data_IF_339650506069
#
_entry.id   IF_339650506069
#
_cell.length_a   1.000
_cell.length_b   1.000
_cell.length_c   1.000
_cell.angle_alpha   90.00
_cell.angle_beta   90.00
_cell.angle_gamma   90.00
#
_symmetry.space_group_name_H-M   'P 1'
#
loop_
_entity.id
_entity.type
_entity.pdbx_description
1 polymer ?
#
# COMPACT_ATOMS: atom_id res chain seq x y z
N UNK A 1 -45.22 -12.59 -7.13
CA UNK A 1 -43.89 -12.35 -8.19
C UNK A 1 -42.75 -13.24 -7.47
N UNK A 2 -42.75 -14.29 -8.81
CA UNK A 2 -41.83 -15.42 -8.78
C UNK A 2 -40.03 -14.65 -9.18
N UNK A 3 -39.28 -14.88 -7.99
CA UNK A 3 -38.09 -14.67 -7.66
C UNK A 3 -37.36 -15.51 -8.99
N UNK A 4 -37.03 -15.15 -10.05
CA UNK A 4 -36.55 -14.49 -11.46
C UNK A 4 -34.81 -15.26 -10.65
N UNK A 5 -34.22 -15.11 -9.60
CA UNK A 5 -33.08 -15.71 -9.52
C UNK A 5 -33.16 -16.75 -8.57
N UNK A 6 -31.91 -18.12 -8.81
CA UNK A 6 -31.28 -18.90 -8.40
C UNK A 6 -30.70 -18.30 -7.25
N UNK A 7 -30.70 -18.72 -5.82
CA UNK A 7 -29.25 -18.56 -4.99
C UNK A 7 -28.60 -19.17 -4.97
N UNK A 8 -27.37 -19.50 -5.07
CA UNK A 8 -26.46 -20.62 -4.81
C UNK A 8 -25.65 -20.02 -3.83
N UNK A 9 -25.84 -21.07 -2.79
CA UNK A 9 -25.00 -20.66 -1.47
C UNK A 9 -23.78 -21.55 -1.47
N UNK A 10 -23.36 -20.98 -0.62
CA UNK A 10 -21.71 -21.82 -0.97
C UNK A 10 -21.52 -22.86 -0.27
N UNK A 11 -20.79 -24.30 -1.17
CA UNK A 11 -20.66 -25.37 -1.02
C UNK A 11 -19.23 -25.85 0.47
N UNK A 12 -19.77 -26.69 1.00
CA UNK A 12 -18.96 -26.90 1.86
C UNK A 12 -17.24 -27.23 1.55
N UNK A 13 -16.96 -27.44 0.12
CA UNK A 13 -15.24 -27.19 -0.41
C UNK A 13 -15.48 -25.99 -0.87
N UNK A 14 -15.95 -24.80 -1.07
CA UNK A 14 -15.89 -23.28 -1.40
C UNK A 14 -15.57 -23.23 -0.19
N UNK A 15 -16.52 -23.48 0.96
CA UNK A 15 -15.98 -23.06 2.66
C UNK A 15 -14.33 -23.26 2.65
N UNK A 16 -14.38 -24.45 2.85
CA UNK A 16 -13.02 -25.04 3.38
C UNK A 16 -11.70 -24.47 2.31
N UNK A 17 -11.97 -24.21 1.06
CA UNK A 17 -11.25 -23.12 0.08
C UNK A 17 -10.44 -21.92 0.38
N UNK A 18 -12.19 -21.02 0.89
CA UNK A 18 -11.71 -19.57 1.31
C UNK A 18 -10.92 -20.05 2.94
N UNK A 19 -11.35 -21.06 3.64
CA UNK A 19 -10.29 -21.22 4.85
C UNK A 19 -8.93 -21.16 4.66
N UNK A 20 -8.69 -22.11 3.88
CA UNK A 20 -7.35 -22.85 3.42
C UNK A 20 -6.77 -21.38 2.86
N UNK A 21 -7.08 -20.27 1.98
CA UNK A 21 -6.56 -19.11 1.59
C UNK A 21 -6.47 -17.98 2.84
N UNK A 22 -7.26 -18.31 3.91
CA UNK A 22 -6.88 -17.23 4.94
C UNK A 22 -6.30 -17.72 6.05
N UNK A 23 -5.55 -18.99 5.91
CA UNK A 23 -5.01 -19.40 6.90
C UNK A 23 -3.54 -19.67 6.46
N UNK A 24 -3.46 -19.44 5.10
CA UNK A 24 -2.33 -19.61 4.35
C UNK A 24 -2.19 -17.78 4.52
N UNK A 25 -2.36 -16.28 4.38
CA UNK A 25 -2.08 -15.37 4.11
C UNK A 25 -2.17 -15.12 5.68
N UNK A 26 -2.85 -15.67 6.92
CA UNK A 26 -2.10 -15.44 7.69
C UNK A 26 -0.59 -15.88 8.22
N UNK A 27 -0.65 -17.13 8.10
CA UNK A 27 0.64 -17.69 8.47
C UNK A 27 1.39 -17.02 6.92
N UNK A 28 1.84 -16.89 6.03
CA UNK A 28 2.57 -15.91 5.21
C UNK A 28 3.21 -14.69 6.40
N UNK A 29 1.68 -13.76 6.89
CA UNK A 29 2.23 -12.79 7.53
C UNK A 29 2.93 -13.01 8.89
N UNK A 30 3.09 -13.73 9.90
CA UNK A 30 3.51 -14.16 10.91
C UNK A 30 5.09 -14.77 10.41
N UNK A 31 5.31 -15.26 9.08
CA UNK A 31 6.58 -15.44 8.53
C UNK A 31 7.36 -14.38 8.31
N UNK A 32 6.66 -13.87 7.45
CA UNK A 32 7.31 -12.15 7.35
C UNK A 32 7.59 -11.31 8.24
N UNK A 33 6.73 -11.20 9.62
CA UNK A 33 7.00 -10.59 10.47
C UNK A 33 8.31 -11.31 11.15
N UNK A 34 8.32 -12.65 11.59
CA UNK A 34 9.22 -13.30 12.20
C UNK A 34 10.52 -13.25 11.39
N UNK A 35 10.69 -13.30 10.26
CA UNK A 35 12.06 -12.82 9.50
C UNK A 35 12.41 -11.34 9.78
N UNK A 36 11.29 -10.26 9.42
CA UNK A 36 11.80 -8.97 9.83
C UNK A 36 12.48 -8.96 11.20
N UNK A 37 11.48 -9.32 12.06
CA UNK A 37 11.88 -8.83 13.08
C UNK A 37 13.49 -9.77 13.76
N UNK A 38 13.31 -11.24 13.69
CA UNK A 38 14.54 -11.81 13.59
C UNK A 38 15.88 -11.31 12.86
N UNK A 39 15.99 -10.83 11.57
CA UNK A 39 17.04 -9.68 11.13
C UNK A 39 17.25 -8.59 11.40
N UNK A 40 16.21 -8.08 12.00
CA UNK A 40 16.56 -6.48 12.93
C UNK A 40 17.60 -7.13 13.85
N UNK A 41 16.72 -7.92 15.40
CA UNK A 41 17.54 -7.99 16.16
C UNK A 41 18.64 -8.71 16.54
N UNK A 42 19.56 -9.83 14.78
CA UNK A 42 20.32 -9.81 14.84
C UNK A 42 21.51 -8.61 14.37
N UNK A 43 21.04 -7.57 14.02
CA UNK A 43 21.36 -6.82 13.54
C UNK A 43 21.72 -5.55 14.63
N UNK A 44 21.10 -5.50 15.46
CA UNK A 44 20.62 -4.27 16.17
C UNK A 44 20.81 -4.73 17.74
N UNK A 45 20.95 -6.22 18.07
CA UNK A 45 21.29 -6.13 19.49
C UNK A 45 22.74 -6.20 20.09
N UNK A 46 23.17 -5.08 20.77
CA UNK A 46 24.08 -5.01 21.80
C UNK A 46 25.13 -3.67 20.08
N UNK A 47 24.10 -3.57 19.64
CA UNK A 47 24.86 -2.03 18.74
C UNK A 47 24.80 -0.64 19.32
N UNK A 48 25.85 -0.44 19.08
CA UNK A 48 25.69 0.97 19.90
C UNK A 48 25.84 2.35 18.64
N UNK A 49 26.56 1.92 17.66
CA UNK A 49 26.44 2.32 15.87
C UNK A 49 25.25 2.94 15.56
N UNK A 50 25.58 3.83 14.04
CA UNK A 50 24.24 4.06 13.38
C UNK A 50 23.94 2.97 12.57
N UNK A 51 22.67 3.02 11.83
CA UNK A 51 22.03 2.15 11.62
C UNK A 51 22.69 2.08 9.55
N UNK A 52 23.08 3.03 9.28
CA UNK A 52 23.62 3.52 7.97
C UNK A 52 25.29 2.63 7.87
N UNK A 53 25.63 2.55 9.22
CA UNK A 53 27.07 1.49 9.04
C UNK A 53 26.89 0.02 9.43
N UNK A 54 25.76 -0.25 9.14
CA UNK A 54 25.22 -1.78 9.00
C UNK A 54 25.83 -2.47 7.63
N UNK A 55 26.67 -3.65 7.20
CA UNK A 55 26.74 -4.09 5.86
C UNK A 55 25.84 -4.33 5.15
N UNK A 56 25.89 -3.77 3.74
CA UNK A 56 25.20 -3.24 2.65
C UNK A 56 23.73 -4.43 2.75
N UNK A 57 25.13 -5.74 2.45
CA UNK A 57 23.76 -7.45 2.59
C UNK A 57 23.01 -7.39 3.54
N UNK A 58 23.27 -7.10 4.15
CA UNK A 58 22.12 -7.52 5.77
C UNK A 58 21.52 -6.01 6.22
N UNK A 59 21.16 -4.73 5.36
CA UNK A 59 20.09 -4.36 5.19
C UNK A 59 19.71 -4.22 4.21
N UNK A 60 19.91 -5.13 3.17
CA UNK A 60 19.39 -5.28 1.95
C UNK A 60 18.05 -6.52 2.76
N UNK A 61 19.08 -7.36 3.38
CA UNK A 61 18.37 -8.55 4.03
C UNK A 61 17.10 -7.83 5.01
N UNK A 62 17.49 -6.92 5.75
CA UNK A 62 16.30 -6.33 6.69
C UNK A 62 15.05 -6.03 5.87
N UNK A 63 15.50 -5.11 4.47
CA UNK A 63 14.87 -4.38 3.60
C UNK A 63 13.60 -5.11 3.08
N UNK A 64 14.87 -6.17 2.36
CA UNK A 64 13.52 -7.25 1.96
C UNK A 64 12.31 -8.02 2.92
N UNK A 65 12.73 -7.99 4.17
CA UNK A 65 12.00 -8.76 4.63
C UNK A 65 10.79 -7.74 5.09
N UNK A 66 11.22 -6.19 5.27
CA UNK A 66 10.50 -5.34 5.91
C UNK A 66 9.11 -5.31 4.74
N UNK A 67 9.43 -4.91 3.90
CA UNK A 67 8.69 -5.01 2.35
C UNK A 67 7.63 -6.15 2.54
N UNK A 68 8.33 -7.18 2.60
CA UNK A 68 7.31 -8.35 2.11
C UNK A 68 6.81 -8.25 3.59
N UNK A 69 6.68 -8.08 4.55
CA UNK A 69 6.06 -8.07 6.18
C UNK A 69 4.77 -6.75 5.62
N UNK A 70 5.29 -5.90 4.98
CA UNK A 70 4.10 -4.73 4.61
C UNK A 70 3.28 -5.22 3.76
N UNK A 71 3.78 -5.67 2.53
CA UNK A 71 2.81 -6.43 1.78
C UNK A 71 1.62 -7.56 2.31
N UNK A 72 2.33 -8.27 3.11
CA UNK A 72 1.63 -9.61 4.05
C UNK A 72 0.28 -8.59 4.87
N UNK A 73 0.49 -7.56 5.97
CA UNK A 73 -0.13 -7.02 6.52
C UNK A 73 -1.24 -6.55 5.58
N UNK A 74 -0.95 -6.18 4.87
CA UNK A 74 -2.21 -5.71 3.66
C UNK A 74 -2.89 -6.40 3.47
N UNK A 75 -2.63 -7.58 2.77
CA UNK A 75 -3.32 -9.37 2.21
C UNK A 75 -4.35 -9.21 3.66
N UNK A 76 -3.69 -9.77 4.87
CA UNK A 76 -4.21 -9.84 6.20
C UNK A 76 -5.37 -8.84 6.12
N UNK A 77 -5.22 -7.50 5.95
CA UNK A 77 -6.31 -6.41 6.15
C UNK A 77 -7.58 -6.37 4.95
N UNK A 78 -6.63 -6.59 3.85
CA UNK A 78 -7.79 -6.97 2.73
C UNK A 78 -9.22 -8.55 3.22
N UNK A 79 -8.50 -9.44 3.94
CA UNK A 79 -8.93 -10.39 3.59
C UNK A 79 -10.23 -10.40 5.25
N UNK A 80 -9.48 -9.32 6.13
CA UNK A 80 -10.26 -8.67 7.14
C UNK A 80 -11.73 -8.31 6.48
N UNK A 81 -11.32 -7.15 5.77
CA UNK A 81 -12.41 -6.19 5.79
C UNK A 81 -13.40 -6.97 4.05
N UNK A 82 -13.06 -8.32 3.71
CA UNK A 82 -14.09 -9.28 2.74
C UNK A 82 -14.71 -9.81 3.75
N UNK A 83 -14.35 -10.21 5.21
CA UNK A 83 -15.04 -11.19 6.01
C UNK A 83 -15.66 -10.35 6.81
N UNK A 84 -15.91 -8.69 6.77
CA UNK A 84 -16.29 -7.89 8.04
C UNK A 84 -16.29 -7.85 9.06
N UNK A 85 -15.22 -8.43 9.62
CA UNK A 85 -14.42 -8.52 10.79
C UNK A 85 -13.11 -7.27 11.11
N UNK A 86 -13.01 -6.38 9.81
CA UNK A 86 -12.35 -4.95 9.93
C UNK A 86 -13.32 -4.31 10.89
N UNK A 87 -13.03 -3.58 12.45
CA UNK A 87 -13.40 -3.25 13.14
C UNK A 87 -13.18 -1.37 12.80
N UNK A 88 -12.24 -0.83 11.45
CA UNK A 88 -11.75 0.13 11.00
C UNK A 88 -10.10 0.21 11.92
N UNK A 89 -9.86 1.41 11.24
CA UNK A 89 -8.45 1.44 11.87
C UNK A 89 -8.59 2.79 12.76
N UNK A 90 -7.74 2.60 13.46
CA UNK A 90 -7.95 3.75 14.72
C UNK A 90 -6.90 4.78 14.45
N UNK A 91 -6.60 5.98 15.14
CA UNK A 91 -5.95 6.74 14.92
C UNK A 91 -4.55 6.40 15.55
N UNK A 92 -4.48 5.77 16.35
CA UNK A 92 -3.23 5.55 17.59
C UNK A 92 -2.80 3.89 16.48
N UNK A 93 -3.57 2.77 15.70
CA UNK A 93 -3.21 1.99 15.24
C UNK A 93 -2.20 2.72 14.07
N UNK A 94 -3.10 4.00 13.02
CA UNK A 94 -2.67 4.57 12.23
C UNK A 94 -0.86 5.00 12.11
N UNK A 95 -0.95 5.01 13.26
CA UNK A 95 0.00 6.15 13.87
C UNK A 95 1.42 5.30 14.18
N UNK A 96 1.07 4.02 14.63
CA UNK A 96 1.86 2.92 14.89
C UNK A 96 2.36 2.15 13.43
N UNK A 97 1.24 1.81 12.19
CA UNK A 97 1.40 1.51 11.10
C UNK A 97 2.39 2.34 10.32
N UNK A 98 2.06 3.83 10.28
CA UNK A 98 3.47 4.51 9.74
C UNK A 98 4.37 4.54 10.25
N UNK A 99 4.86 4.68 11.33
CA UNK A 99 5.99 4.15 11.93
C UNK A 99 6.94 2.97 12.00
N UNK A 100 6.20 2.08 11.78
CA UNK A 100 6.47 0.88 11.31
C UNK A 100 7.27 1.07 9.90
N UNK A 101 5.77 0.97 9.26
CA UNK A 101 6.80 1.23 7.48
C UNK A 101 7.70 2.36 7.08
N UNK A 102 7.74 3.51 7.55
CA UNK A 102 8.50 4.46 8.31
C UNK A 102 9.98 4.18 8.62
N UNK A 103 9.65 3.18 9.61
CA UNK A 103 11.41 2.76 9.92
C UNK A 103 12.27 1.52 8.99
N UNK A 104 11.37 0.83 8.07
CA UNK A 104 11.15 -0.09 7.26
C UNK A 104 12.11 0.69 6.05
N UNK A 105 11.55 2.51 5.79
CA UNK A 105 11.61 2.56 4.90
C UNK A 105 13.01 3.76 5.23
N UNK A 106 13.63 3.63 6.29
CA UNK A 106 14.51 4.56 6.73
C UNK A 106 16.17 3.67 6.73
N UNK A 107 15.64 2.03 6.82
CA UNK A 107 16.76 0.61 6.26
C UNK A 107 17.07 1.44 5.23
N UNK A 108 16.04 1.22 4.30
CA UNK A 108 16.05 0.85 2.46
C UNK A 108 16.57 2.07 2.36
N UNK A 109 16.77 3.67 2.95
CA UNK A 109 17.43 4.39 2.58
C UNK A 109 19.08 4.67 2.66
N UNK A 110 19.38 3.88 4.00
CA UNK A 110 20.64 3.50 4.10
C UNK A 110 21.34 2.53 2.79
N UNK A 111 20.67 2.04 1.74
CA UNK A 111 20.90 1.18 1.06
C UNK A 111 21.73 2.14 -0.04
N UNK A 112 22.50 1.83 -0.80
CA UNK A 112 23.37 2.26 -1.98
C UNK A 112 22.18 1.82 -3.06
N UNK A 113 22.07 2.94 -4.03
CA UNK A 113 21.23 2.70 -5.27
C UNK A 113 21.50 0.97 -5.51
N UNK A 114 22.60 0.79 -5.70
CA UNK A 114 23.30 -0.62 -6.42
C UNK A 114 22.61 -1.51 -5.58
N UNK A 115 22.96 -1.67 -4.36
CA UNK A 115 22.31 -2.75 -3.63
C UNK A 115 20.44 -2.61 -3.60
N UNK A 116 20.33 -1.43 -3.28
CA UNK A 116 18.77 -1.57 -4.33
C UNK A 116 17.94 -1.71 -4.95
N UNK A 117 18.61 -2.03 -6.42
CA UNK A 117 18.02 -2.60 -7.34
C UNK A 117 18.53 -4.05 -7.62
N UNK A 118 19.60 -4.71 -6.55
CA UNK A 118 19.93 -5.62 -6.66
C UNK A 118 18.53 -6.48 -5.90
N UNK A 119 18.17 -5.85 -4.58
CA UNK A 119 17.49 -6.41 -3.77
C UNK A 119 16.07 -6.55 -4.33
N UNK A 120 15.76 -5.25 -5.01
CA UNK A 120 14.63 -5.19 -5.45
C UNK A 120 14.37 -5.10 -6.98
N UNK A 121 14.31 -6.21 -8.09
CA UNK A 121 14.53 -5.53 -9.33
C UNK A 121 13.17 -4.92 -9.78
N UNK A 122 13.76 -4.23 -11.08
CA UNK A 122 12.97 -3.46 -11.59
C UNK A 122 11.73 -4.61 -12.50
N UNK A 123 10.33 -4.54 -12.25
CA UNK A 123 9.06 -5.19 -13.12
C UNK A 123 9.58 -5.19 -14.92
N UNK A 124 9.82 -6.13 -15.60
CA UNK A 124 9.66 -6.27 -16.88
C UNK A 124 8.72 -5.98 -17.69
N UNK A 125 7.50 -4.90 -17.23
CA UNK A 125 6.58 -3.98 -18.46
C UNK A 125 7.23 -2.96 -19.35
N UNK A 126 7.08 -3.04 -20.35
CA UNK A 126 7.42 -2.30 -21.19
C UNK A 126 6.34 -0.95 -21.97
N UNK A 127 4.91 -1.47 -21.25
CA UNK A 127 3.63 -0.81 -21.92
C UNK A 127 2.84 0.40 -21.17
N UNK A 128 3.92 1.03 -20.40
CA UNK A 128 4.08 2.21 -19.48
C UNK A 128 3.60 3.33 -20.23
N UNK A 129 3.92 3.57 -21.53
CA UNK A 129 3.43 4.80 -22.28
C UNK A 129 2.05 4.63 -22.91
N UNK A 130 1.86 3.83 -23.13
CA UNK A 130 0.32 3.42 -23.59
C UNK A 130 -0.71 3.25 -22.51
N UNK A 131 -0.13 3.29 -21.17
CA UNK A 131 -1.10 3.48 -19.80
C UNK A 131 -0.92 4.41 -19.22
N UNK A 132 0.08 5.29 -19.66
CA UNK A 132 0.56 6.53 -18.69
C UNK A 132 0.97 6.17 -17.58
N UNK A 133 1.47 4.48 -17.33
CA UNK A 133 1.87 4.00 -16.13
C UNK A 133 3.61 4.22 -16.29
N UNK A 134 4.51 3.93 -15.07
CA UNK A 134 5.72 3.78 -14.70
C UNK A 134 5.99 2.38 -14.86
N UNK A 135 6.85 2.05 -15.67
CA UNK A 135 6.94 0.87 -16.19
C UNK A 135 8.88 0.89 -16.29
N UNK A 136 9.35 -0.22 -17.17
CA UNK A 136 10.91 -0.63 -17.29
C UNK A 136 11.34 0.74 -17.44
N UNK A 137 10.94 1.09 -18.68
CA UNK A 137 11.68 2.56 -19.41
C UNK A 137 11.68 3.77 -18.60
N UNK A 138 10.30 3.83 -18.06
CA UNK A 138 10.58 5.38 -17.19
C UNK A 138 11.12 5.44 -16.21
N UNK A 139 11.30 3.57 -15.14
CA UNK A 139 12.13 3.78 -13.68
C UNK A 139 14.12 4.24 -14.30
N UNK A 140 14.48 3.32 -15.62
CA UNK A 140 15.47 3.32 -16.03
C UNK A 140 15.79 4.66 -16.25
N UNK A 141 15.41 5.50 -16.82
CA UNK A 141 14.96 6.98 -16.66
C UNK A 141 15.09 7.52 -15.76
N UNK A 142 14.27 7.47 -14.41
CA UNK A 142 14.93 7.69 -13.16
C UNK A 142 16.13 7.54 -12.43
N UNK A 143 16.30 5.95 -12.71
CA UNK A 143 17.82 6.17 -12.32
C UNK A 143 19.18 6.29 -12.74
N UNK A 144 18.83 6.69 -14.03
CA UNK A 144 20.19 7.24 -14.77
C UNK A 144 20.73 8.64 -14.25
N UNK A 145 19.66 9.02 -13.24
CA UNK A 145 19.97 10.52 -12.95
C UNK A 145 20.90 10.42 -11.89
N UNK A 146 20.60 9.29 -10.63
CA UNK A 146 21.14 9.10 -9.69
C UNK A 146 22.38 8.33 -9.35
N UNK A 147 23.04 8.99 -8.08
CA UNK A 147 24.67 8.29 -8.07
C UNK A 147 24.12 6.74 -7.52
N UNK A 148 24.61 5.89 -7.68
CA UNK A 148 24.71 4.11 -7.83
C UNK A 148 25.22 3.81 -6.82
N UNK A 149 26.59 4.30 -6.13
CA UNK A 149 27.03 4.12 -4.99
C UNK A 149 27.44 4.68 -3.83
N UNK A 150 26.13 6.13 -3.82
CA UNK A 150 25.85 6.88 -2.28
C UNK A 150 24.63 5.50 -2.33
N UNK A 151 24.49 5.79 -0.64
CA UNK A 151 22.78 6.13 -0.27
C UNK A 151 22.31 6.57 -0.91
N UNK A 152 20.74 6.07 -0.89
CA UNK A 152 19.89 7.09 -1.17
C UNK A 152 19.37 7.80 -0.33
N UNK A 153 18.69 8.03 1.00
CA UNK A 153 18.46 8.82 1.65
C UNK A 153 16.96 8.47 2.40
N UNK A 154 16.58 8.89 3.14
CA UNK A 154 15.52 8.57 3.74
C UNK A 154 14.38 9.59 3.13
N UNK A 155 14.86 11.19 2.97
CA UNK A 155 14.00 11.77 2.29
C UNK A 155 13.98 11.43 0.59
N UNK A 156 15.02 11.33 0.16
CA UNK A 156 15.16 10.81 -1.35
C UNK A 156 14.15 9.70 -1.47
N UNK A 157 14.49 8.92 -0.87
CA UNK A 157 13.93 7.66 -0.88
C UNK A 157 12.10 7.57 -1.30
N UNK A 158 11.42 8.65 -0.70
CA UNK A 158 9.94 8.45 -1.32
C UNK A 158 9.61 9.24 -2.84
N UNK A 159 10.71 9.59 -3.22
CA UNK A 159 10.64 9.99 -4.87
C UNK A 159 11.33 8.83 -5.47
N UNK A 160 11.95 8.62 -5.21
CA UNK A 160 12.48 7.18 -6.18
C UNK A 160 11.56 6.08 -6.00
N UNK A 161 10.74 5.74 -5.01
CA UNK A 161 9.90 5.11 -4.80
C UNK A 161 8.40 5.44 -5.73
N UNK A 162 8.26 6.78 -5.64
CA UNK A 162 6.96 6.87 -7.33
C UNK A 162 7.62 6.70 -8.56
N UNK A 163 9.15 6.43 -8.86
CA UNK A 163 9.26 6.69 -10.19
C UNK A 163 10.05 4.89 -10.71
N UNK A 164 9.71 4.41 -9.22
CA UNK A 164 10.12 2.81 -9.49
C UNK A 164 9.23 1.75 -9.62
N UNK A 165 9.48 1.05 -10.96
CA UNK A 165 8.41 0.25 -10.91
C UNK A 165 9.07 -1.72 -10.04
N UNK A 166 8.57 -1.40 -9.17
CA UNK A 166 8.28 -3.18 -8.36
C UNK A 166 7.09 -2.81 -7.47
N UNK A 167 6.65 -3.77 -7.80
CA UNK A 167 5.11 -4.29 -7.44
C UNK A 167 5.01 -4.28 -5.56
N UNK A 168 5.62 -4.64 -5.40
CA UNK A 168 6.03 -5.01 -3.81
C UNK A 168 6.18 -3.73 -3.14
N UNK A 169 7.25 -2.79 -3.84
CA UNK A 169 7.78 -1.45 -2.65
C UNK A 169 6.61 -0.71 -3.60
N UNK A 170 5.93 -0.97 -4.53
CA UNK A 170 4.94 0.33 -4.72
C UNK A 170 3.45 -0.13 -3.84
N UNK A 171 3.48 -1.19 -3.43
CA UNK A 171 2.37 -1.59 -1.84
C UNK A 171 2.69 -1.29 -1.13
N UNK A 172 3.68 -1.32 -0.70
CA UNK A 172 4.73 -0.64 0.69
C UNK A 172 4.35 0.95 0.47
N UNK A 173 4.89 1.45 -0.71
CA UNK A 173 4.47 2.60 -0.41
C UNK A 173 3.01 3.08 -0.54
N UNK A 174 2.19 2.66 -1.26
CA UNK A 174 0.85 2.72 -1.54
C UNK A 174 0.51 2.83 0.39
N UNK A 175 0.96 1.96 0.90
CA UNK A 175 0.63 1.37 2.18
C UNK A 175 0.88 2.73 3.31
N UNK A 176 2.26 3.30 3.19
CA UNK A 176 2.84 4.22 3.96
C UNK A 176 1.66 5.15 3.21
N UNK A 177 1.66 5.86 2.28
CA UNK A 177 0.63 7.33 1.91
C UNK A 177 -0.54 7.30 2.40
N UNK A 178 -1.31 5.56 2.57
CA UNK A 178 -2.92 5.55 3.50
C UNK A 178 -2.47 5.87 4.69
N UNK A 179 -2.02 5.57 5.44
CA UNK A 179 -1.48 5.25 6.98
C UNK A 179 -1.14 7.44 7.04
N UNK A 180 -0.69 7.87 6.35
CA UNK A 180 -0.24 9.16 6.38
C UNK A 180 -1.67 9.89 6.06
N UNK A 181 -2.45 9.65 5.11
CA UNK A 181 -3.53 10.27 4.88
C UNK A 181 -4.87 10.22 5.57
N UNK A 182 -4.64 8.67 6.52
CA UNK A 182 -5.61 8.77 7.65
C UNK A 182 -5.51 9.66 8.87
N UNK A 183 -3.58 9.46 9.30
CA UNK A 183 -3.28 10.55 10.11
C UNK A 183 -3.96 12.10 10.16
N UNK A 184 -3.54 12.26 8.82
CA UNK A 184 -4.28 13.68 8.59
C UNK A 184 -5.18 14.11 8.48
N UNK A 185 -6.05 12.95 7.86
CA UNK A 185 -7.41 13.21 8.04
C UNK A 185 -8.32 12.89 9.49
N UNK A 186 -7.12 12.80 10.10
CA UNK A 186 -7.60 12.54 12.09
C UNK A 186 -7.97 14.27 12.32
N UNK A 187 -6.46 14.61 11.83
CA UNK A 187 -6.22 15.92 12.40
C UNK A 187 -6.68 17.25 12.06
N UNK A 188 -7.09 17.27 10.42
CA UNK A 188 -7.56 18.01 9.85
C UNK A 188 -9.13 18.13 9.39
N UNK A 189 -9.95 16.59 9.52
CA UNK A 189 -11.29 16.69 8.78
C UNK A 189 -11.20 16.05 7.42
N UNK A 190 -9.59 16.67 6.43
CA UNK A 190 -9.65 16.58 5.35
C UNK A 190 -8.95 15.09 4.59
N UNK A 191 -8.81 14.64 3.80
CA UNK A 191 -7.59 13.76 3.21
C UNK A 191 -6.63 14.45 2.50
N UNK A 192 -5.08 13.89 2.34
CA UNK A 192 -4.39 14.72 1.61
C UNK A 192 -4.35 14.96 0.39
N UNK A 193 -5.38 13.88 -0.61
CA UNK A 193 -5.71 14.12 -1.68
C UNK A 193 -6.83 15.09 -1.78
N UNK A 194 -7.80 15.12 -1.30
CA UNK A 194 -8.88 16.72 -1.29
C UNK A 194 -8.18 17.43 -0.64
N UNK A 195 -7.46 17.90 -0.14
CA UNK A 195 -6.60 19.08 0.22
C UNK A 195 -5.95 19.52 -0.83
N UNK A 196 -5.31 18.29 -1.61
CA UNK A 196 -4.25 18.78 -2.58
C UNK A 196 -5.07 19.59 -3.75
N UNK A 197 -6.54 18.75 -4.40
CA UNK A 197 -7.49 19.60 -5.59
C UNK A 197 -8.15 20.54 -4.79
N UNK A 198 -8.71 20.55 -3.88
CA UNK A 198 -9.01 22.00 -3.08
C UNK A 198 -8.15 23.11 -3.38
N UNK A 199 -6.77 23.07 -3.35
CA UNK A 199 -5.67 23.89 -3.15
C UNK A 199 -5.78 23.87 -4.54
N UNK A 200 -6.00 23.41 -5.75
CA UNK A 200 -5.66 23.45 -7.60
C UNK A 200 -7.43 24.23 -7.30
N UNK A 201 -8.22 24.45 -6.85
CA UNK A 201 -8.99 24.52 -7.43
C UNK A 201 -10.12 23.30 -8.19
N UNK A 202 -9.73 22.82 -7.62
CA UNK A 202 -10.40 21.25 -8.48
C UNK A 202 -11.55 20.73 -7.01
N UNK A 203 -12.81 20.91 -7.55
CA UNK A 203 -13.99 20.37 -6.82
C UNK A 203 -14.05 18.64 -6.19
N UNK A 204 -13.77 18.27 -4.66
CA UNK A 204 -13.98 17.08 -4.73
C UNK A 204 -15.40 16.63 -4.07
N UNK A 205 -15.63 15.31 -4.25
CA UNK A 205 -16.59 14.69 -3.73
C UNK A 205 -17.21 13.19 -2.95
N UNK A 206 -18.08 13.30 -2.63
CA UNK A 206 -17.98 12.14 -1.62
C UNK A 206 -19.45 11.39 -1.73
N UNK A 207 -19.29 10.31 -2.62
CA UNK A 207 -20.60 9.26 -2.65
C UNK A 207 -20.94 8.36 -1.86
N UNK A 208 -21.82 8.18 -1.26
CA UNK A 208 -22.65 7.55 -0.58
C UNK A 208 -23.54 6.65 -1.62
N UNK A 209 -22.98 5.29 -1.58
CA UNK A 209 -23.25 4.40 -2.43
C UNK A 209 -25.32 3.79 -2.00
N UNK A 210 -25.12 3.74 -0.56
CA UNK A 210 -26.27 3.44 -0.06
C UNK A 210 -27.33 4.21 -0.01
N UNK A 211 -27.54 5.57 -0.22
CA UNK A 211 -28.15 6.22 -0.47
C UNK A 211 -28.32 7.01 -1.28
N UNK A 212 -27.41 7.12 -2.24
CA UNK A 212 -27.43 7.01 -3.56
C UNK A 212 -27.36 8.45 -3.84
N UNK A 213 -26.23 9.08 -2.96
CA UNK A 213 -26.14 10.29 -2.99
C UNK A 213 -24.48 10.79 -3.06
N UNK A 214 -24.03 11.90 -3.64
CA UNK A 214 -23.13 12.66 -3.86
C UNK A 214 -23.24 13.55 -3.49
N UNK A 215 -22.11 13.73 -3.01
CA UNK A 215 -21.93 15.41 -2.17
C UNK A 215 -20.38 16.33 -2.70
N UNK A 216 -20.59 17.27 -3.04
CA UNK A 216 -19.35 18.10 -3.53
C UNK A 216 -19.41 18.52 -1.82
N UNK A 217 -18.05 18.48 -1.93
CA UNK A 217 -16.67 18.80 -0.15
C UNK A 217 -16.96 20.33 -0.30
N UNK A 218 -16.83 21.03 -1.02
CA UNK A 218 -16.67 22.28 -0.70
C UNK A 218 -18.06 23.09 -0.94
N UNK A 219 -18.60 22.82 -1.63
CA UNK A 219 -20.25 23.49 -1.47
C UNK A 219 -21.45 23.24 -0.78
N UNK A 220 -21.21 21.91 -0.50
CA UNK A 220 -22.04 20.87 0.17
C UNK A 220 -23.24 20.55 -0.36
N UNK A 221 -23.20 20.70 -1.72
CA UNK A 221 -24.18 20.43 -2.63
C UNK A 221 -24.95 19.44 -3.04
N UNK A 222 -25.85 18.36 -2.99
CA UNK A 222 -25.98 17.12 -2.92
C UNK A 222 -26.67 17.08 -4.33
N UNK A 223 -26.26 15.94 -4.99
CA UNK A 223 -27.18 15.45 -6.31
C UNK A 223 -27.10 14.13 -5.66
N UNK A 224 -28.82 13.43 -6.27
CA UNK A 224 -28.59 11.95 -6.43
C UNK A 224 -28.02 11.51 -7.08
N UNK A 225 -27.66 10.91 -7.25
CA UNK A 225 -27.24 9.04 -8.08
C UNK A 225 -27.67 8.82 -8.89
N UNK A 226 -28.06 8.53 -10.07
CA UNK A 226 -29.15 8.11 -10.99
C UNK A 226 -28.71 6.23 -10.44
N UNK A 227 -29.08 5.35 -10.15
CA UNK A 227 -28.75 4.38 -10.03
C UNK A 227 -28.87 3.84 -11.82
N UNK A 228 -27.18 3.70 -12.40
CA UNK A 228 -27.05 3.23 -13.40
C UNK A 228 -27.50 1.26 -13.02
N UNK A 229 -28.63 0.70 -13.47
CA UNK A 229 -28.22 -0.38 -13.86
C UNK A 229 -28.20 -0.61 -15.25
N UNK A 230 -26.72 -1.12 -14.36
CA UNK A 230 -26.67 -2.25 -16.32
C UNK A 230 -27.30 -3.48 -16.62
N UNK A 231 -28.68 -3.71 -15.90
CA UNK A 231 -29.50 -4.70 -16.24
C UNK A 231 -30.78 -3.64 -16.32
N UNK A 232 -31.33 -4.17 -18.02
CA UNK A 232 -32.39 -3.32 -17.94
C UNK A 232 -33.33 -4.37 -17.99
N UNK A 233 -34.10 -4.07 -16.86
CA UNK A 233 -35.51 -5.20 -17.01
C UNK A 233 -36.16 -4.66 -18.25
N UNK A 234 -36.36 -5.30 -19.09
CA UNK A 234 -36.96 -5.36 -20.36
C UNK A 234 -38.69 -5.83 -19.70
N UNK A 235 -39.24 -5.40 -20.18
CA UNK A 235 -41.08 -5.88 -19.64
C UNK A 235 -41.11 -6.33 -20.69
#
# INVERSE_FOLDING_TARGET
>A
MSSKFTVINSTDEDKNKEMDRICRIARLNELWERQYLSALERVCTGRIGKISEVPQDELAKIGLAGIKYICSMRDVTRENIKLGIDEGKTLAGEQVRFTVIDSIFTILGCLTLRNFVTAFPIDKRYDGEKWECIDYFSTMKALSKMNWDKPIGRDELSELLWDYDNSDLRHAYIEFTTAMSAIYKAQTGKGIMEKFFEDRGVPTYTIDKGIGIMKNNQTGDIVKTQKVSHIQVVK
#
